data_IF_185685863696
#
_entry.id   IF_185685863696
#
_cell.length_a   1.000
_cell.length_b   1.000
_cell.length_c   1.000
_cell.angle_alpha   90.00
_cell.angle_beta   90.00
_cell.angle_gamma   90.00
#
_symmetry.space_group_name_H-M   'P 1'
#
loop_
_entity.id
_entity.type
_entity.pdbx_description
1 polymer ?
#
# COMPACT_ATOMS: atom_id res chain seq x y z
N UNK A 1 -4.80 -8.10 14.14
CA UNK A 1 -4.13 -8.03 12.65
C UNK A 1 -2.60 -8.25 12.34
N UNK A 2 -2.80 -8.39 11.23
CA UNK A 2 -1.28 -8.98 10.66
C UNK A 2 -0.92 -7.85 9.57
N UNK A 3 -0.01 -7.03 9.25
CA UNK A 3 0.08 -6.49 9.03
C UNK A 3 0.72 -6.80 7.32
N UNK A 4 0.60 -6.29 5.92
CA UNK A 4 1.43 -5.81 5.40
C UNK A 4 1.86 -5.15 4.61
N UNK A 5 2.55 -4.37 4.55
CA UNK A 5 3.06 -3.21 4.68
C UNK A 5 3.60 -3.11 3.43
N UNK A 6 3.82 -1.56 2.99
CA UNK A 6 4.43 -1.41 1.58
C UNK A 6 5.51 -2.66 1.33
N UNK A 7 5.24 -3.35 -0.16
CA UNK A 7 6.52 -3.69 -0.64
C UNK A 7 7.58 -2.94 -1.64
N UNK A 8 8.06 -2.92 -0.91
CA UNK A 8 9.72 -2.18 -1.13
C UNK A 8 10.68 -3.03 -1.46
N UNK A 9 10.63 -4.46 -2.15
CA UNK A 9 11.55 -5.26 -2.21
C UNK A 9 12.53 -4.31 -3.67
N UNK A 10 12.27 -3.78 -4.57
CA UNK A 10 12.58 -3.38 -5.26
C UNK A 10 12.25 -4.79 -6.51
N UNK A 11 13.25 -4.61 -6.88
CA UNK A 11 13.30 -6.13 -8.53
C UNK A 11 13.06 -7.36 -8.14
N UNK A 12 13.22 -7.40 -6.69
CA UNK A 12 13.24 -9.20 -6.68
C UNK A 12 11.56 -9.53 -6.75
N UNK A 13 11.94 -10.34 -7.85
CA UNK A 13 10.68 -11.37 -8.01
C UNK A 13 10.68 -12.80 -8.54
N UNK A 14 11.45 -13.60 -8.22
CA UNK A 14 12.25 -14.85 -8.36
C UNK A 14 11.92 -15.80 -6.94
N UNK A 15 11.30 -17.12 -6.86
CA UNK A 15 11.69 -17.72 -6.19
C UNK A 15 12.66 -19.62 -6.47
N UNK A 16 12.84 -20.22 -6.35
CA UNK A 16 13.42 -21.49 -6.17
C UNK A 16 12.36 -22.25 -7.43
N UNK A 17 10.94 -22.57 -7.62
CA UNK A 17 10.56 -22.61 -8.13
C UNK A 17 9.86 -22.26 -9.35
N UNK A 18 10.51 -21.35 -9.27
CA UNK A 18 9.42 -20.06 -10.09
C UNK A 18 9.29 -20.63 -12.11
N UNK A 19 10.64 -21.04 -12.37
CA UNK A 19 10.94 -21.47 -13.65
C UNK A 19 10.36 -23.00 -13.81
N UNK A 20 9.89 -23.72 -13.35
CA UNK A 20 8.90 -24.72 -13.39
C UNK A 20 7.87 -24.70 -13.07
N UNK A 21 6.98 -23.60 -12.27
CA UNK A 21 6.02 -23.65 -11.90
C UNK A 21 5.18 -22.34 -13.58
N UNK A 22 6.58 -21.77 -13.59
CA UNK A 22 6.16 -20.70 -15.09
C UNK A 22 6.29 -21.81 -16.30
N UNK A 23 6.73 -22.97 -16.91
CA UNK A 23 6.48 -24.00 -17.73
C UNK A 23 5.22 -24.81 -17.61
N UNK A 24 5.16 -25.01 -16.28
CA UNK A 24 3.65 -25.54 -15.87
C UNK A 24 2.25 -24.88 -16.27
N UNK A 25 2.69 -23.57 -16.17
CA UNK A 25 1.89 -22.34 -16.69
C UNK A 25 1.63 -22.31 -17.84
N UNK A 26 2.92 -22.09 -18.36
CA UNK A 26 2.59 -21.48 -19.95
C UNK A 26 2.99 -22.29 -20.83
N UNK A 27 3.52 -23.48 -20.59
CA UNK A 27 3.60 -24.69 -21.67
C UNK A 27 5.33 -24.55 -22.18
N UNK A 28 6.02 -23.51 -22.09
CA UNK A 28 7.08 -23.24 -22.55
C UNK A 28 8.59 -23.08 -21.40
N UNK A 29 9.58 -23.84 -21.59
CA UNK A 29 10.67 -23.10 -21.13
C UNK A 29 11.28 -21.65 -20.66
N UNK A 30 11.38 -21.17 -20.01
CA UNK A 30 11.48 -20.01 -19.53
C UNK A 30 12.68 -19.58 -19.99
N UNK A 31 13.92 -20.23 -19.83
CA UNK A 31 15.57 -20.44 -19.76
C UNK A 31 16.16 -19.56 -20.81
N UNK A 32 15.65 -19.97 -22.32
CA UNK A 32 16.32 -19.93 -23.90
C UNK A 32 15.69 -18.13 -23.82
N UNK A 33 14.93 -18.02 -23.16
CA UNK A 33 13.90 -16.82 -23.01
C UNK A 33 14.73 -15.39 -22.61
N UNK A 34 15.01 -15.60 -21.26
CA UNK A 34 15.67 -15.04 -20.15
C UNK A 34 17.34 -13.66 -21.39
N UNK A 35 17.50 -14.04 -21.97
CA UNK A 35 18.55 -13.10 -22.87
C UNK A 35 17.75 -11.93 -22.81
N UNK A 36 15.95 -11.78 -23.64
CA UNK A 36 15.39 -10.99 -23.62
C UNK A 36 15.40 -9.76 -22.58
N UNK A 37 15.62 -10.17 -20.90
CA UNK A 37 15.92 -8.80 -20.01
C UNK A 37 16.92 -8.27 -20.63
N UNK A 38 17.95 -8.57 -21.09
CA UNK A 38 18.97 -7.30 -22.16
C UNK A 38 18.56 -7.07 -23.55
N UNK A 39 17.26 -7.21 -23.46
CA UNK A 39 17.06 -6.32 -25.07
C UNK A 39 17.01 -7.11 -25.70
N UNK A 40 17.60 -8.39 -26.22
CA UNK A 40 18.04 -9.56 -27.19
C UNK A 40 16.44 -9.74 -27.46
N UNK A 41 16.25 -10.00 -28.69
CA UNK A 41 15.54 -10.65 -29.35
C UNK A 41 16.13 -12.13 -29.77
N UNK A 42 14.75 -12.73 -29.11
CA UNK A 42 14.56 -14.43 -29.33
C UNK A 42 13.90 -14.82 -29.93
N UNK A 43 13.97 -15.59 -30.69
CA UNK A 43 13.38 -16.36 -31.82
C UNK A 43 12.60 -15.22 -33.26
N UNK A 44 11.68 -14.45 -32.23
CA UNK A 44 11.25 -13.55 -33.01
C UNK A 44 11.11 -12.11 -31.90
N UNK A 45 10.60 -11.09 -32.31
CA UNK A 45 10.14 -9.96 -31.57
C UNK A 45 8.95 -10.23 -30.64
N UNK A 46 8.23 -10.81 -31.58
CA UNK A 46 6.53 -10.98 -31.13
C UNK A 46 6.40 -12.40 -29.95
N UNK A 47 7.97 -13.53 -30.10
CA UNK A 47 7.68 -14.50 -29.18
C UNK A 47 8.56 -13.83 -27.58
N UNK A 48 9.37 -12.56 -27.54
CA UNK A 48 10.20 -12.25 -27.02
C UNK A 48 8.96 -11.09 -25.98
N UNK A 49 8.10 -10.87 -26.72
CA UNK A 49 6.86 -9.64 -26.30
C UNK A 49 6.26 -10.60 -25.20
N UNK A 50 5.85 -11.63 -26.33
CA UNK A 50 5.07 -12.65 -25.29
C UNK A 50 5.27 -12.86 -24.44
N UNK A 51 6.52 -13.74 -24.38
CA UNK A 51 7.91 -13.64 -23.00
C UNK A 51 7.43 -12.76 -21.61
N UNK A 52 7.80 -11.52 -21.93
CA UNK A 52 8.53 -10.38 -21.15
C UNK A 52 6.89 -10.46 -20.36
N UNK A 53 5.53 -10.98 -21.43
CA UNK A 53 4.31 -10.32 -20.69
C UNK A 53 3.99 -11.81 -20.01
N UNK A 54 4.83 -12.47 -19.82
CA UNK A 54 3.93 -13.81 -19.51
C UNK A 54 4.57 -14.05 -18.13
N UNK A 55 5.94 -13.29 -17.92
CA UNK A 55 6.85 -13.16 -17.24
C UNK A 55 5.94 -12.61 -15.91
N UNK A 56 5.63 -11.46 -16.39
CA UNK A 56 5.25 -9.87 -15.84
C UNK A 56 3.87 -10.31 -15.09
N UNK A 57 2.92 -11.11 -15.70
CA UNK A 57 1.47 -11.82 -15.62
C UNK A 57 1.99 -12.91 -14.56
N UNK A 58 2.80 -13.78 -14.59
CA UNK A 58 2.97 -14.39 -13.72
C UNK A 58 3.59 -14.03 -12.29
N UNK A 59 4.40 -12.97 -12.39
CA UNK A 59 4.69 -12.29 -10.92
C UNK A 59 3.78 -11.67 -10.22
N UNK A 60 2.83 -10.91 -10.92
CA UNK A 60 1.53 -10.11 -10.68
C UNK A 60 0.58 -10.87 -10.29
N UNK A 61 0.29 -11.94 -10.37
CA UNK A 61 -0.42 -13.11 -10.35
C UNK A 61 0.25 -14.28 -8.56
N UNK A 62 1.46 -14.17 -8.61
CA UNK A 62 2.15 -14.86 -7.40
C UNK A 62 2.06 -13.55 -6.42
N UNK A 63 2.27 -12.29 -6.70
CA UNK A 63 2.10 -11.73 -5.64
C UNK A 63 0.55 -11.19 -5.29
N UNK A 64 -0.34 -11.34 -6.05
CA UNK A 64 -1.62 -10.97 -5.49
C UNK A 64 -2.03 -12.19 -4.41
N UNK A 65 -2.04 -13.61 -5.19
CA UNK A 65 -2.59 -14.42 -5.08
C UNK A 65 -1.78 -15.24 -4.06
N UNK A 66 -0.39 -15.59 -4.10
CA UNK A 66 0.41 -16.22 -3.18
C UNK A 66 1.22 -15.50 -1.91
N UNK A 67 1.29 -14.30 -1.95
CA UNK A 67 2.34 -13.39 -1.19
C UNK A 67 1.22 -12.86 -0.32
N UNK A 68 0.03 -12.00 -0.87
CA UNK A 68 -0.81 -11.17 -0.49
C UNK A 68 -2.29 -12.27 0.06
N UNK A 69 -2.26 -12.80 -0.86
CA UNK A 69 -3.41 -14.51 -0.83
C UNK A 69 -3.66 -15.33 0.17
N UNK A 70 -2.41 -15.91 0.26
CA UNK A 70 -1.31 -16.74 0.83
C UNK A 70 -1.05 -16.27 2.77
N UNK A 71 -0.92 -15.21 2.73
CA UNK A 71 -0.46 -14.63 3.84
C UNK A 71 -2.18 -14.23 5.02
N UNK A 72 -3.05 -13.83 4.00
CA UNK A 72 -4.47 -13.63 4.77
C UNK A 72 -4.95 -15.35 4.72
N UNK A 73 -4.58 -16.57 4.09
CA UNK A 73 -4.91 -17.69 4.40
C UNK A 73 -4.51 -18.32 5.71
N UNK A 74 -3.45 -18.20 5.57
CA UNK A 74 -2.59 -18.51 6.69
C UNK A 74 -2.87 -17.96 7.88
N UNK A 75 -3.14 -16.39 8.17
CA UNK A 75 -3.84 -15.72 8.77
C UNK A 75 -4.95 -15.83 9.72
N UNK A 76 -5.88 -16.69 8.81
CA UNK A 76 -7.27 -17.09 9.08
C UNK A 76 -7.83 -18.11 9.66
N UNK A 77 -6.28 -18.90 9.30
CA UNK A 77 -6.04 -20.38 10.43
C UNK A 77 -5.97 -20.02 11.86
N UNK A 78 -5.17 -19.12 12.19
CA UNK A 78 -5.54 -18.49 13.26
C UNK A 78 -6.08 -17.46 13.95
N UNK A 79 -7.47 -17.23 13.02
CA UNK A 79 -8.69 -16.37 13.75
C UNK A 79 -7.80 -15.05 13.38
N UNK A 80 -6.75 -14.90 12.83
CA UNK A 80 -6.47 -13.26 12.34
C UNK A 80 -6.82 -12.29 11.17
N UNK A 81 -6.77 -11.45 11.16
CA UNK A 81 -6.96 -10.53 9.73
C UNK A 81 -6.17 -10.02 9.15
N UNK A 82 -5.85 -9.45 7.81
CA UNK A 82 -4.67 -8.96 7.57
C UNK A 82 -5.65 -7.40 6.89
N UNK A 83 -4.58 -6.73 7.26
CA UNK A 83 -4.07 -5.15 6.29
C UNK A 83 -3.20 -5.03 5.52
N UNK A 84 -3.21 -4.16 4.43
CA UNK A 84 -2.27 -4.43 3.37
C UNK A 84 -2.16 -2.93 2.91
N UNK A 85 -1.61 -2.32 2.93
CA UNK A 85 -0.80 -1.22 2.31
C UNK A 85 -0.60 -0.90 0.65
N UNK A 86 -1.29 -0.27 0.41
CA UNK A 86 -1.18 -0.08 -1.40
C UNK A 86 -0.31 0.85 -1.76
N UNK A 87 0.70 -0.12 -2.49
CA UNK A 87 2.31 1.11 -2.39
C UNK A 87 2.52 0.70 -4.32
N UNK A 88 1.44 1.95 -4.95
CA UNK A 88 1.74 1.91 -6.33
C UNK A 88 2.61 2.74 -7.10
N UNK A 89 3.14 3.84 -6.37
CA UNK A 89 4.16 4.49 -7.04
C UNK A 89 5.11 4.57 -7.46
N UNK A 90 6.10 3.34 -6.77
CA UNK A 90 7.32 2.88 -7.10
C UNK A 90 6.90 1.43 -7.97
N UNK A 91 5.81 1.48 -8.65
CA UNK A 91 5.65 0.06 -9.84
C UNK A 91 5.77 -1.02 -9.15
N UNK A 92 5.07 -1.32 -8.52
CA UNK A 92 4.12 -2.52 -7.58
C UNK A 92 4.19 -3.84 -8.84
N UNK A 93 4.38 -4.28 -8.71
CA UNK A 93 4.66 -5.58 -9.35
C UNK A 93 3.56 -6.61 -9.92
N UNK A 94 2.24 -5.82 -9.02
CA UNK A 94 1.26 -6.17 -9.33
C UNK A 94 -0.16 -5.32 -9.35
N UNK A 95 -0.97 -5.59 -9.75
CA UNK A 95 -2.51 -4.93 -10.29
C UNK A 95 -2.79 -4.39 -9.01
N UNK A 96 -3.49 -3.57 -8.39
CA UNK A 96 -4.07 -2.98 -7.31
C UNK A 96 -4.90 -3.82 -6.92
N UNK A 97 -6.26 -3.95 -7.82
CA UNK A 97 -7.57 -4.31 -7.21
C UNK A 97 -7.70 -5.86 -6.69
N UNK A 98 -7.10 -6.32 -7.90
CA UNK A 98 -5.84 -7.58 -8.18
C UNK A 98 -5.80 -7.76 -6.49
N UNK A 99 -4.77 -7.29 -6.22
CA UNK A 99 -3.93 -8.24 -4.78
C UNK A 99 -4.36 -7.14 -3.75
N UNK A 100 -5.05 -6.27 -3.57
CA UNK A 100 -5.81 -5.63 -2.51
C UNK A 100 -7.17 -6.00 -2.30
N UNK A 101 -7.61 -7.00 -3.75
CA UNK A 101 -8.73 -7.94 -3.39
C UNK A 101 -8.70 -8.40 -2.41
N UNK A 102 -7.21 -9.43 -2.63
CA UNK A 102 -6.76 -10.41 -1.51
C UNK A 102 -6.46 -10.48 -0.03
N UNK A 103 -6.77 -8.96 0.18
CA UNK A 103 -6.22 -8.75 1.90
C UNK A 103 -7.94 -8.33 2.46
N UNK A 104 -7.95 -8.25 4.26
CA UNK A 104 -9.47 -8.55 4.40
C UNK A 104 -9.57 -6.97 4.71
N UNK A 105 -8.25 -5.90 5.24
CA UNK A 105 -8.32 -4.69 4.92
C UNK A 105 -7.19 -3.94 4.37
N UNK A 106 -7.76 -3.22 3.52
CA UNK A 106 -6.80 -1.94 2.53
C UNK A 106 -6.26 -0.45 3.27
N UNK A 107 -5.34 -0.27 2.68
CA UNK A 107 -4.93 1.50 3.24
C UNK A 107 -4.05 1.78 1.78
N UNK A 108 -3.81 2.91 1.95
CA UNK A 108 -2.63 3.61 1.46
C UNK A 108 -1.68 4.21 1.78
N UNK A 109 -1.18 5.47 1.70
CA UNK A 109 -0.43 6.11 2.17
C UNK A 109 -0.59 7.66 1.84
N UNK A 110 -0.23 8.38 2.75
CA UNK A 110 0.11 10.04 2.34
C UNK A 110 1.09 10.90 3.20
N UNK A 111 1.57 11.36 2.56
CA UNK A 111 2.59 12.44 2.96
C UNK A 111 2.23 13.47 3.59
N UNK A 112 2.85 14.14 4.44
CA UNK A 112 2.32 15.71 5.01
C UNK A 112 2.49 16.64 3.99
N UNK A 113 3.02 16.35 3.20
CA UNK A 113 3.54 17.44 2.01
C UNK A 113 3.85 16.96 0.42
N UNK A 114 3.93 17.62 -0.46
CA UNK A 114 3.88 17.20 -1.91
C UNK A 114 2.64 16.41 -2.34
N UNK A 115 3.26 15.32 -3.22
CA UNK A 115 2.25 14.46 -4.52
C UNK A 115 1.97 13.06 -3.61
N UNK A 116 2.26 12.80 -2.79
CA UNK A 116 2.81 10.85 -2.46
C UNK A 116 1.40 10.99 -1.40
N UNK A 117 0.38 10.02 -2.44
CA UNK A 117 -0.93 9.57 -1.83
C UNK A 117 -1.92 9.94 -2.49
N UNK A 118 -1.94 10.74 -3.61
CA UNK A 118 -2.90 10.44 -4.75
C UNK A 118 -2.86 9.40 -5.41
N UNK A 119 -2.08 8.49 -5.50
CA UNK A 119 -2.34 7.41 -6.50
C UNK A 119 -2.55 6.10 -5.63
N UNK A 120 -1.79 6.24 -4.28
CA UNK A 120 -1.54 4.90 -3.33
C UNK A 120 -3.30 5.09 -2.41
N UNK A 121 -3.91 6.36 -2.26
CA UNK A 121 -5.29 6.55 -1.69
C UNK A 121 -6.30 5.87 -2.31
N UNK A 122 -6.49 6.74 -3.77
CA UNK A 122 -7.21 6.28 -4.72
C UNK A 122 -7.68 4.96 -5.03
N UNK A 123 -6.21 4.54 -5.56
CA UNK A 123 -6.22 2.66 -5.44
C UNK A 123 -6.88 1.80 -4.14
N UNK A 124 -6.55 2.00 -3.01
CA UNK A 124 -7.24 2.01 -1.79
C UNK A 124 -8.61 1.83 -1.48
N UNK A 125 -8.74 2.73 -2.02
CA UNK A 125 -10.44 3.65 -1.90
C UNK A 125 -10.68 2.66 -3.07
N UNK A 126 -10.57 2.80 -4.30
CA UNK A 126 -11.53 2.58 -5.49
C UNK A 126 -11.46 0.82 -4.88
N UNK A 127 -10.51 -0.22 -4.73
CA UNK A 127 -10.21 -1.20 -4.11
C UNK A 127 -11.00 -1.59 -3.35
N UNK A 128 -11.54 -0.54 -2.37
CA UNK A 128 -12.03 -0.88 -0.91
C UNK A 128 -13.95 -0.81 -1.68
N UNK A 129 -14.02 0.22 -2.12
CA UNK A 129 -15.37 0.26 -2.57
C UNK A 129 -16.21 -0.65 -3.97
N UNK A 130 -14.77 -1.73 -4.64
CA UNK A 130 -15.06 -2.78 -5.14
C UNK A 130 -15.28 -4.07 -4.59
N UNK A 131 -14.61 -4.51 -3.71
CA UNK A 131 -14.56 -5.80 -3.14
C UNK A 131 -15.67 -5.05 -1.52
N UNK A 132 -16.20 -4.06 -1.57
CA UNK A 132 -17.52 -4.17 -0.76
C UNK A 132 -16.34 -3.58 1.13
N UNK A 133 -15.51 -3.24 1.06
CA UNK A 133 -14.64 -2.75 2.51
C UNK A 133 -15.30 -1.55 2.68
N UNK A 134 -15.59 -2.02 4.21
CA UNK A 134 -16.09 -0.38 4.96
C UNK A 134 -15.03 0.25 5.45
N UNK A 135 -13.43 -0.63 5.92
CA UNK A 135 -12.68 0.25 6.68
C UNK A 135 -11.50 0.44 4.97
N UNK A 136 -11.63 1.74 4.86
CA UNK A 136 -10.21 2.05 4.49
C UNK A 136 -9.41 3.01 4.74
N UNK A 137 -8.23 2.34 4.97
CA UNK A 137 -6.89 3.07 6.05
C UNK A 137 -6.01 4.20 5.29
N UNK A 138 -5.66 4.76 5.72
CA UNK A 138 -4.11 4.74 5.39
C UNK A 138 -3.17 5.18 6.16
N UNK A 139 -1.54 5.02 5.91
CA UNK A 139 -0.65 5.60 6.44
C UNK A 139 -0.72 7.05 6.60
N UNK A 140 -0.60 7.67 7.37
CA UNK A 140 -1.20 8.94 7.39
C UNK A 140 -0.03 9.70 7.81
N UNK A 141 0.33 11.12 7.28
CA UNK A 141 1.16 12.30 7.42
C UNK A 141 2.88 11.72 7.39
N UNK A 142 2.58 10.72 6.88
CA UNK A 142 4.22 10.40 7.11
C UNK A 142 5.01 11.63 6.26
N UNK A 143 6.31 11.94 6.57
CA UNK A 143 7.06 13.66 6.14
C UNK A 143 8.37 13.07 6.01
N UNK A 144 8.87 14.51 5.46
CA UNK A 144 10.59 14.23 5.40
C UNK A 144 10.56 15.51 5.76
N UNK A 145 12.50 15.87 6.09
CA UNK A 145 12.97 17.36 6.29
C UNK A 145 12.82 17.58 8.03
N UNK A 146 12.55 18.74 8.00
CA UNK A 146 12.74 19.30 9.62
C UNK A 146 11.86 18.71 10.52
N UNK A 147 12.25 17.85 11.42
CA UNK A 147 11.26 17.63 12.65
C UNK A 147 11.01 17.93 13.63
N UNK A 148 9.78 18.19 14.55
CA UNK A 148 8.69 18.70 14.57
C UNK A 148 8.33 20.26 14.53
N UNK A 149 8.44 20.41 12.98
CA UNK A 149 7.81 21.51 12.16
C UNK A 149 6.54 21.51 11.98
N UNK A 150 5.49 20.18 12.23
CA UNK A 150 4.06 20.02 11.80
C UNK A 150 3.36 20.29 13.05
N UNK A 151 2.08 20.94 13.00
CA UNK A 151 1.07 21.25 14.05
C UNK A 151 -0.55 20.46 13.34
N UNK A 152 -1.34 20.23 14.55
CA UNK A 152 -2.83 19.36 14.39
C UNK A 152 -3.44 20.39 12.91
N UNK A 153 -3.37 21.32 12.85
CA UNK A 153 -3.54 22.33 11.78
C UNK A 153 -3.36 22.05 10.37
N UNK A 154 -1.90 21.98 10.10
CA UNK A 154 -1.82 21.37 8.90
C UNK A 154 -2.25 19.94 8.64
N UNK A 155 -1.90 19.31 9.38
CA UNK A 155 -2.15 17.89 9.04
C UNK A 155 -3.31 17.36 9.30
N UNK A 156 -3.84 18.15 10.24
CA UNK A 156 -5.67 18.12 9.67
C UNK A 156 -5.92 18.24 8.00
N UNK A 157 -5.73 19.45 8.12
CA UNK A 157 -5.94 19.79 6.27
C UNK A 157 -5.32 19.04 5.44
N UNK A 158 -4.39 18.50 5.65
CA UNK A 158 -4.26 17.38 4.81
C UNK A 158 -5.21 16.33 4.76
N UNK A 159 -5.23 15.36 5.96
CA UNK A 159 -5.67 14.39 6.32
C UNK A 159 -7.53 14.62 5.54
N UNK A 160 -8.01 15.68 5.87
CA UNK A 160 -9.90 15.88 4.92
C UNK A 160 -9.70 16.20 4.22
N UNK A 161 -8.34 16.37 2.99
CA UNK A 161 -8.61 16.02 1.74
C UNK A 161 -8.76 14.73 1.52
N UNK A 162 -7.85 13.59 2.39
CA UNK A 162 -8.32 12.09 1.59
C UNK A 162 -9.08 11.71 2.73
N UNK A 163 -9.11 12.16 3.32
CA UNK A 163 -11.19 11.81 3.72
C UNK A 163 -12.53 11.94 2.84
N UNK A 164 -12.28 13.32 2.25
CA UNK A 164 -12.90 13.59 0.68
C UNK A 164 -12.83 12.25 -0.58
N UNK A 165 -11.74 12.16 -0.72
CA UNK A 165 -11.42 10.96 -1.37
C UNK A 165 -12.02 9.50 -1.52
N UNK A 166 -11.94 9.59 0.13
CA UNK A 166 -13.15 8.17 0.91
C UNK A 166 -11.55 7.68 1.57
N UNK A 167 -10.71 7.66 2.24
CA UNK A 167 -9.91 7.07 3.00
C UNK A 167 -10.92 7.04 4.71
N UNK A 168 -10.84 6.58 5.19
CA UNK A 168 -11.87 6.88 6.32
C UNK A 168 -11.37 5.93 7.64
N UNK A 169 -10.29 5.45 7.44
CA UNK A 169 -9.69 4.87 8.97
C UNK A 169 -7.93 5.58 8.90
N UNK A 170 -7.57 6.37 9.57
CA UNK A 170 -6.21 7.25 10.09
C UNK A 170 -5.24 6.41 10.60
N UNK A 171 -3.84 5.70 10.03
CA UNK A 171 -3.45 5.30 10.96
C UNK A 171 -2.21 6.13 11.32
N UNK A 172 -1.46 7.05 11.89
CA UNK A 172 -0.97 7.85 12.18
C UNK A 172 0.72 7.81 12.45
N UNK A 173 1.56 8.25 11.35
CA UNK A 173 2.51 8.19 11.29
C UNK A 173 3.59 9.17 11.40
N UNK A 174 4.65 8.86 12.34
CA UNK A 174 4.60 7.92 13.38
C UNK A 174 4.96 7.92 14.99
N UNK A 175 4.64 6.95 15.84
CA UNK A 175 4.82 7.18 17.51
C UNK A 175 6.27 6.46 17.78
N UNK A 176 7.39 7.05 17.76
CA UNK A 176 8.75 6.51 18.13
C UNK A 176 8.54 6.38 19.50
N UNK A 177 8.92 5.34 19.88
CA UNK A 177 9.58 5.14 21.81
C UNK A 177 10.20 6.24 21.69
N UNK A 178 10.14 6.67 22.74
CA UNK A 178 10.77 7.65 24.23
C UNK A 178 11.25 7.02 25.04
N UNK A 179 12.38 6.50 25.77
CA UNK A 179 12.18 6.29 26.49
C UNK A 179 13.58 6.26 27.56
N UNK A 180 13.71 7.43 26.79
CA UNK A 180 15.08 8.68 28.18
C UNK A 180 14.09 9.71 28.40
N UNK A 181 13.89 10.47 29.15
CA UNK A 181 13.42 11.69 29.48
C UNK A 181 14.10 12.67 29.27
N UNK A 182 15.43 12.35 29.61
CA UNK A 182 16.42 13.70 29.87
C UNK A 182 17.04 14.16 28.48
N UNK A 183 16.69 13.34 27.02
CA UNK A 183 17.26 13.32 25.71
C UNK A 183 15.79 14.47 25.03
N UNK A 184 16.34 15.29 24.75
CA UNK A 184 15.59 16.65 24.21
C UNK A 184 16.13 16.81 22.44
N UNK A 185 15.76 16.87 21.54
CA UNK A 185 14.05 16.71 21.09
C UNK A 185 13.54 14.90 21.34
N UNK A 186 14.92 14.44 21.35
CA UNK A 186 14.09 12.93 21.63
C UNK A 186 14.91 11.87 20.49
N UNK A 187 14.03 10.72 20.43
CA UNK A 187 14.43 9.61 19.19
C UNK A 187 13.24 10.00 17.82
N UNK A 188 13.34 9.84 16.50
CA UNK A 188 12.44 10.42 15.76
C UNK A 188 12.97 9.52 14.48
N UNK A 189 12.45 9.15 13.80
CA UNK A 189 12.12 8.78 12.24
C UNK A 189 12.64 9.95 11.40
N UNK A 190 12.69 9.77 10.71
CA UNK A 190 13.31 10.86 9.49
C UNK A 190 12.41 10.99 8.12
N UNK A 191 11.18 10.58 8.25
CA UNK A 191 10.15 10.15 7.33
C UNK A 191 8.83 10.15 8.12
N UNK A 192 8.77 10.57 9.27
CA UNK A 192 7.09 10.74 9.77
C UNK A 192 7.04 11.82 10.89
N UNK A 193 5.92 12.03 10.98
CA UNK A 193 5.79 13.31 12.19
C UNK A 193 5.82 12.66 13.28
N UNK A 194 6.24 13.85 14.72
CA UNK A 194 6.29 13.45 15.87
C UNK A 194 5.29 13.47 16.86
N UNK A 195 4.34 12.17 16.58
CA UNK A 195 3.08 11.66 17.37
C UNK A 195 3.70 11.20 19.05
N UNK A 196 4.47 11.80 20.04
CA UNK A 196 4.87 11.57 20.85
C UNK A 196 5.00 12.89 21.57
N UNK A 197 5.13 12.32 23.20
CA UNK A 197 5.23 13.15 24.22
C UNK A 197 6.61 14.52 24.02
N UNK A 198 7.14 14.18 23.55
CA UNK A 198 8.66 15.46 23.18
C UNK A 198 7.84 15.96 22.43
N UNK A 199 6.77 16.36 21.44
CA UNK A 199 6.38 17.34 20.73
C UNK A 199 5.53 18.37 21.55
N UNK A 200 5.69 19.57 21.43
CA UNK A 200 5.07 20.35 22.20
C UNK A 200 3.54 20.91 22.07
N UNK A 201 2.91 20.16 21.17
CA UNK A 201 1.57 20.04 21.28
C UNK A 201 1.10 18.50 21.55
N UNK A 202 1.56 17.98 21.91
CA UNK A 202 1.26 16.18 22.76
C UNK A 202 0.11 16.59 23.61
N UNK A 203 0.22 17.48 24.71
CA UNK A 203 -0.62 17.62 25.56
C UNK A 203 -1.96 17.93 25.01
N UNK A 204 -2.11 18.39 24.37
CA UNK A 204 -3.30 18.60 23.57
C UNK A 204 -3.93 17.62 22.15
N UNK A 205 -3.23 16.83 22.37
CA UNK A 205 -3.32 15.51 21.23
C UNK A 205 -4.66 14.76 20.87
N UNK A 206 -5.24 14.66 22.18
CA UNK A 206 -6.80 14.15 22.51
C UNK A 206 -7.73 14.76 21.64
N UNK A 207 -7.11 16.53 21.77
CA UNK A 207 -8.53 17.25 20.78
C UNK A 207 -8.19 16.81 19.08
N UNK A 208 -7.42 16.24 18.66
CA UNK A 208 -7.13 16.05 17.40
C UNK A 208 -7.55 14.60 17.34
N UNK A 209 -7.19 13.43 18.23
CA UNK A 209 -7.55 12.34 18.27
C UNK A 209 -8.75 11.98 18.54
N UNK A 210 -9.77 13.15 18.90
CA UNK A 210 -11.09 13.03 18.75
C UNK A 210 -11.63 13.50 17.67
N UNK A 211 -11.05 14.13 16.83
CA UNK A 211 -11.35 14.46 16.05
C UNK A 211 -11.39 13.51 14.89
N UNK A 212 -10.19 12.70 14.92
CA UNK A 212 -10.32 11.81 14.05
C UNK A 212 -11.06 10.48 14.44
N UNK A 213 -11.22 10.11 15.65
CA UNK A 213 -12.27 9.58 15.89
C UNK A 213 -13.79 9.78 15.53
N UNK A 214 -14.11 10.79 15.73
CA UNK A 214 -15.69 10.81 14.75
C UNK A 214 -15.89 10.81 13.28
N UNK A 215 -14.46 11.65 12.90
CA UNK A 215 -14.66 11.41 11.06
C UNK A 215 -14.44 10.17 10.75
N UNK A 216 -13.27 9.59 11.06
CA UNK A 216 -13.56 7.97 11.06
C UNK A 216 -14.29 7.25 11.21
N UNK A 217 -15.54 7.42 12.38
CA UNK A 217 -16.31 6.58 12.89
C UNK A 217 -17.51 6.88 11.87
N UNK A 218 -17.88 8.24 11.65
CA UNK A 218 -19.08 8.46 10.52
C UNK A 218 -18.70 8.00 8.75
N UNK A 219 -17.51 8.07 8.49
CA UNK A 219 -17.07 7.63 7.21
C UNK A 219 -16.85 6.22 6.63
N UNK A 220 -17.36 5.70 8.10
CA UNK A 220 -17.30 4.60 8.13
C UNK A 220 -18.77 3.69 7.72
N UNK A 221 -19.73 4.19 7.97
CA UNK A 221 -21.12 3.79 7.77
C UNK A 221 -21.39 4.07 6.72
N UNK A 222 -22.27 2.98 6.41
CA UNK A 222 -22.85 2.32 4.55
C UNK A 222 -21.53 2.11 3.63
N UNK A 223 -22.16 1.85 2.70
CA UNK A 223 -21.47 1.40 1.42
C UNK A 223 -21.16 2.83 0.59
N UNK A 224 -20.00 2.60 -0.70
CA UNK A 224 -19.92 3.85 -1.36
C UNK A 224 -21.31 3.34 -2.41
N UNK A 225 -21.56 4.98 -2.94
CA UNK A 225 -22.27 4.63 -4.04
C UNK A 225 -21.92 5.55 -5.12
N UNK A 226 -21.57 4.82 -6.08
CA UNK A 226 -21.14 5.30 -7.61
C UNK A 226 -22.08 5.39 -8.64
N UNK A 227 -22.22 6.79 -9.45
CA UNK A 227 -23.11 6.19 -10.77
C UNK A 227 -22.48 5.66 -11.91
N UNK A 228 -20.77 5.77 -11.48
CA UNK A 228 -19.91 5.25 -12.81
C UNK A 228 -18.92 4.83 -12.40
N UNK A 229 -18.49 3.52 -13.12
CA UNK A 229 -17.16 3.22 -12.72
C UNK A 229 -15.89 3.38 -14.17
N UNK A 230 -14.73 3.56 -14.05
CA UNK A 230 -14.12 3.73 -14.98
C UNK A 230 -13.20 2.14 -15.23
N UNK A 231 -13.11 1.59 -15.91
CA UNK A 231 -12.41 0.53 -16.76
C UNK A 231 -10.58 1.26 -17.25
N UNK A 232 -10.23 0.63 -16.31
CA UNK A 232 -8.57 1.39 -16.32
C UNK A 232 -7.44 -0.06 -16.63
N UNK A 233 -8.01 -0.92 -17.54
CA UNK A 233 -7.49 -2.31 -17.70
C UNK A 233 -6.91 -3.19 -16.56
N UNK A 234 -6.20 -4.05 -17.03
CA UNK A 234 -5.72 -4.94 -16.32
C UNK A 234 -4.37 -5.69 -16.60
N UNK A 235 -3.63 -4.65 -17.09
CA UNK A 235 -2.42 -4.25 -17.44
C UNK A 235 -1.31 -4.36 -15.98
N UNK A 236 -0.68 -4.96 -15.62
CA UNK A 236 0.16 -5.13 -14.33
C UNK A 236 1.37 -3.57 -14.73
N UNK A 237 1.36 -3.55 -13.34
CA UNK A 237 1.94 -1.83 -13.32
C UNK A 237 3.36 -1.60 -14.41
N UNK A 238 3.68 -0.58 -14.43
CA UNK A 238 4.49 0.11 -15.38
C UNK A 238 6.26 -0.34 -14.87
#
# INVERSE_FOLDING_TARGET
>A
VVVQDSYETGGQNFTDDFLTEFKQRYGYDAVPYLPVYKGLVVNSEQASDRFLWDMRRMVADKVAYDYVGGLRDISHKYGLHTWLECYGHWGFPSEFLMYGGQSDEIGGEFWSEGELGDIENRAATSCGHIYGKTKISAESNTCAGSPFSRYPGTIKQRGDRFFAEGINNTLLHVYITQPYEDKNPGMNAWFGNEFNRKNTWFSQMDVYTQYLKRANYMLQQGLNVADVAYFIGEDAPK
#
